data_IF_849476426717
#
_entry.id   IF_849476426717
#
_cell.length_a   1.000
_cell.length_b   1.000
_cell.length_c   1.000
_cell.angle_alpha   90.00
_cell.angle_beta   90.00
_cell.angle_gamma   90.00
#
_symmetry.space_group_name_H-M   'P 1'
#
loop_
_entity.id
_entity.type
_entity.pdbx_description
1 polymer ?
#
# COMPACT_ATOMS: atom_id res chain seq x y z
N UNK A 1 7.30 13.40 -3.01
CA UNK A 1 7.69 14.51 -3.97
C UNK A 1 9.20 14.59 -3.06
N UNK A 2 10.14 13.74 -3.75
CA UNK A 2 11.76 13.83 -3.61
C UNK A 2 12.28 15.06 -3.69
N UNK A 3 12.25 15.84 -2.71
CA UNK A 3 13.30 16.99 -2.93
C UNK A 3 14.61 16.89 -2.74
N UNK A 4 15.04 17.73 -3.77
CA UNK A 4 16.59 17.55 -4.49
C UNK A 4 16.80 18.99 -3.92
N UNK A 5 18.38 18.82 -2.72
CA UNK A 5 18.63 20.08 -2.21
C UNK A 5 19.88 20.60 -2.93
N UNK A 6 19.65 21.89 -3.58
CA UNK A 6 20.69 22.35 -4.25
C UNK A 6 21.69 22.50 -3.05
N UNK A 7 23.04 22.00 -4.17
CA UNK A 7 24.26 22.64 -3.22
C UNK A 7 24.38 24.16 -3.93
N UNK A 8 24.65 24.74 -2.99
CA UNK A 8 25.16 26.48 -2.60
C UNK A 8 26.90 26.00 -3.09
N UNK A 9 27.43 27.41 -3.94
CA UNK A 9 28.46 27.50 -4.26
C UNK A 9 29.20 27.08 -5.38
N UNK A 10 29.37 27.93 -5.97
CA UNK A 10 30.25 28.32 -6.94
C UNK A 10 31.41 29.21 -6.40
N UNK A 11 32.34 29.01 -6.70
CA UNK A 11 33.23 29.78 -7.91
C UNK A 11 35.27 29.30 -7.73
N UNK A 12 35.41 29.09 -8.89
CA UNK A 12 36.59 29.28 -9.51
C UNK A 12 37.13 28.18 -9.61
N UNK A 13 37.56 27.04 -10.63
CA UNK A 13 39.23 26.89 -11.12
C UNK A 13 39.01 26.24 -12.86
N UNK A 14 39.70 26.99 -13.35
CA UNK A 14 39.50 26.66 -14.94
C UNK A 14 40.99 25.60 -14.58
N UNK A 15 40.99 24.97 -15.83
CA UNK A 15 42.12 23.71 -16.41
C UNK A 15 41.24 22.42 -17.77
N UNK A 16 42.04 22.44 -18.92
CA UNK A 16 41.42 22.57 -20.15
C UNK A 16 40.94 21.19 -20.67
N UNK A 17 40.19 21.39 -21.72
CA UNK A 17 39.99 20.77 -23.04
C UNK A 17 41.14 19.47 -22.94
N UNK A 18 40.39 18.20 -23.23
CA UNK A 18 41.00 16.92 -24.11
C UNK A 18 40.13 15.91 -24.23
N UNK A 19 39.79 15.92 -25.88
CA UNK A 19 39.02 15.17 -26.61
C UNK A 19 39.25 13.25 -26.31
N UNK A 20 38.51 12.58 -25.53
CA UNK A 20 37.70 11.59 -26.39
C UNK A 20 36.62 11.16 -26.72
N UNK A 21 36.16 10.67 -27.01
CA UNK A 21 34.65 9.69 -27.78
C UNK A 21 34.97 8.45 -27.26
N UNK A 22 33.53 7.69 -26.15
CA UNK A 22 33.51 6.42 -25.86
C UNK A 22 33.92 6.37 -24.34
N UNK A 23 33.25 6.35 -24.01
CA UNK A 23 32.69 5.77 -22.53
C UNK A 23 31.41 6.33 -21.98
N UNK A 24 30.37 6.45 -22.58
CA UNK A 24 29.26 7.00 -22.18
C UNK A 24 28.72 5.52 -21.22
N UNK A 25 29.04 5.59 -19.98
CA UNK A 25 28.69 4.04 -18.68
C UNK A 25 27.20 5.14 -18.76
N UNK A 26 26.14 4.42 -19.26
CA UNK A 26 24.83 5.02 -19.21
C UNK A 26 24.99 4.28 -17.40
N UNK A 27 24.65 4.69 -16.33
CA UNK A 27 24.57 4.34 -14.85
C UNK A 27 23.00 4.63 -15.15
N UNK A 28 22.51 3.28 -15.78
CA UNK A 28 20.99 2.93 -15.36
C UNK A 28 20.49 3.21 -13.40
N UNK A 29 20.43 4.67 -13.28
CA UNK A 29 19.74 4.34 -12.13
C UNK A 29 18.23 3.22 -12.06
N UNK A 30 18.47 2.01 -11.36
CA UNK A 30 17.78 1.13 -10.73
C UNK A 30 17.32 2.10 -9.77
N UNK A 31 15.97 2.71 -10.02
CA UNK A 31 15.18 3.51 -9.10
C UNK A 31 15.01 1.98 -8.55
N UNK A 32 15.31 2.27 -7.35
CA UNK A 32 14.59 1.49 -5.98
C UNK A 32 13.57 2.32 -5.62
N UNK A 33 12.33 1.86 -5.81
CA UNK A 33 11.00 2.14 -4.75
C UNK A 33 11.51 1.76 -4.07
N UNK A 34 12.12 2.09 -2.82
CA UNK A 34 12.23 2.37 -1.35
C UNK A 34 10.92 2.72 -1.18
N UNK A 35 10.10 2.42 0.42
CA UNK A 35 9.69 3.63 0.33
C UNK A 35 11.04 4.44 1.16
N UNK A 36 11.15 5.45 0.45
CA UNK A 36 12.76 6.46 0.97
C UNK A 36 12.05 7.42 2.58
N UNK A 37 12.76 7.03 3.27
CA UNK A 37 12.72 7.73 4.56
C UNK A 37 12.04 6.95 5.87
N UNK A 38 12.13 6.08 5.64
CA UNK A 38 10.90 5.14 6.55
C UNK A 38 11.77 3.67 7.13
N UNK A 39 13.17 3.80 6.75
CA UNK A 39 14.22 2.73 7.07
C UNK A 39 14.20 2.27 8.48
N UNK A 40 13.97 3.74 9.70
CA UNK A 40 14.24 3.01 10.64
C UNK A 40 12.80 2.79 11.53
N UNK A 41 11.54 3.00 10.79
CA UNK A 41 10.31 2.64 11.38
C UNK A 41 10.36 0.97 10.12
N UNK A 42 10.74 0.63 9.43
CA UNK A 42 11.08 -0.47 9.12
C UNK A 42 12.13 -1.56 9.88
N UNK A 43 12.70 -1.31 10.28
CA UNK A 43 13.61 -1.68 11.35
C UNK A 43 13.19 -2.11 12.48
N UNK A 44 12.24 -1.51 12.74
CA UNK A 44 11.41 -1.04 13.80
C UNK A 44 10.42 -2.72 14.10
N UNK A 45 9.29 -2.16 12.60
CA UNK A 45 8.53 -3.61 12.31
C UNK A 45 9.11 -4.88 12.34
N UNK A 46 10.42 -4.97 11.48
CA UNK A 46 10.94 -6.41 11.84
C UNK A 46 11.25 -6.79 13.32
N UNK A 47 11.84 -5.96 14.13
CA UNK A 47 12.10 -6.19 15.18
C UNK A 47 11.26 -6.61 15.82
N UNK A 48 10.19 -5.94 15.87
CA UNK A 48 8.92 -6.24 17.13
C UNK A 48 7.82 -6.86 16.66
N UNK A 49 7.65 -6.76 15.25
CA UNK A 49 6.53 -8.09 14.88
C UNK A 49 7.19 -9.15 13.83
N UNK A 50 8.17 -9.23 13.34
CA UNK A 50 9.19 -9.83 12.48
C UNK A 50 8.73 -9.91 11.02
N UNK A 51 7.28 -8.68 10.42
CA UNK A 51 7.29 -8.59 9.60
C UNK A 51 8.00 -7.61 8.33
N UNK A 52 8.46 -7.85 7.49
CA UNK A 52 9.58 -6.62 6.31
C UNK A 52 8.54 -6.78 5.07
N UNK A 53 8.69 -5.57 4.87
CA UNK A 53 8.19 -4.79 3.28
C UNK A 53 8.31 -5.81 1.91
N UNK A 54 7.57 -5.85 1.65
CA UNK A 54 7.82 -6.23 0.06
C UNK A 54 7.97 -5.18 -0.86
N UNK A 55 8.85 -4.80 -1.75
CA UNK A 55 9.03 -3.52 -2.61
C UNK A 55 8.29 -4.02 -3.89
N UNK A 56 7.03 -2.95 -4.09
CA UNK A 56 6.33 -3.22 -4.98
C UNK A 56 5.81 -4.13 -5.42
N UNK A 57 5.34 -4.97 -4.34
CA UNK A 57 4.68 -5.99 -3.76
C UNK A 57 3.20 -5.86 -4.61
N UNK A 58 2.58 -5.04 -4.42
CA UNK A 58 1.27 -4.55 -5.27
C UNK A 58 1.37 -3.41 -6.53
N UNK A 59 2.22 -3.47 -7.13
CA UNK A 59 2.19 -2.88 -8.24
C UNK A 59 1.41 -3.30 -9.06
N UNK A 60 1.63 -4.55 -9.55
CA UNK A 60 0.77 -5.41 -10.79
C UNK A 60 -0.72 -5.56 -10.66
N UNK A 61 -0.91 -5.07 -8.71
CA UNK A 61 -2.41 -5.50 -8.47
C UNK A 61 -3.05 -4.23 -8.63
N UNK A 62 -2.29 -3.04 -8.00
CA UNK A 62 -2.51 -1.44 -8.46
C UNK A 62 -3.03 -1.41 -9.57
N UNK A 63 -2.21 -1.95 -10.68
CA UNK A 63 -2.45 -1.43 -12.19
C UNK A 63 -3.43 -2.18 -13.10
N UNK A 64 -3.82 -3.17 -12.32
CA UNK A 64 -5.14 -3.90 -12.99
C UNK A 64 -6.14 -3.06 -13.60
N UNK A 65 -7.21 -3.08 -14.72
CA UNK A 65 -8.00 -2.11 -15.05
C UNK A 65 -9.03 -2.98 -14.19
N UNK A 66 -10.18 -2.60 -13.22
CA UNK A 66 -11.11 -2.65 -12.61
C UNK A 66 -12.39 -3.47 -13.49
N UNK A 67 -12.50 -5.34 -13.53
CA UNK A 67 -13.77 -5.20 -13.97
C UNK A 67 -14.94 -6.17 -13.30
N UNK A 68 -16.15 -5.91 -13.28
CA UNK A 68 -17.10 -6.27 -12.60
C UNK A 68 -16.96 -8.11 -12.70
N UNK A 69 -17.05 -7.90 -10.99
CA UNK A 69 -17.09 -9.49 -10.40
C UNK A 69 -18.06 -10.52 -10.94
N UNK A 70 -17.82 -11.74 -10.96
CA UNK A 70 -18.54 -12.58 -11.43
C UNK A 70 -19.09 -13.56 -10.24
N UNK A 71 -17.94 -13.69 -9.28
CA UNK A 71 -18.21 -14.88 -8.67
C UNK A 71 -17.82 -13.97 -7.31
N UNK A 72 -18.43 -14.51 -5.95
CA UNK A 72 -17.78 -13.79 -4.62
C UNK A 72 -16.80 -14.85 -4.19
N UNK A 73 -16.42 -15.56 -4.65
CA UNK A 73 -14.77 -16.23 -4.65
C UNK A 73 -14.06 -15.65 -4.94
N UNK A 74 -13.85 -14.85 -6.42
CA UNK A 74 -12.93 -14.46 -6.99
C UNK A 74 -12.31 -13.17 -5.93
N UNK A 75 -13.00 -13.06 -5.07
CA UNK A 75 -12.59 -11.61 -4.30
C UNK A 75 -11.69 -12.11 -2.78
N UNK A 76 -11.60 -13.89 -3.03
CA UNK A 76 -11.11 -14.29 -1.92
C UNK A 76 -9.13 -14.14 -1.91
N UNK A 77 -8.35 -13.26 -1.40
CA UNK A 77 -7.38 -13.21 -1.41
C UNK A 77 -6.38 -13.18 0.41
N UNK A 78 -5.26 -14.14 -0.34
CA UNK A 78 -4.33 -13.91 1.00
C UNK A 78 -3.19 -13.12 0.99
N UNK A 79 -3.24 -12.65 -0.34
CA UNK A 79 -2.07 -11.88 -0.75
C UNK A 79 -0.57 -12.76 -1.22
N UNK A 80 -0.98 -13.99 -1.08
CA UNK A 80 0.39 -15.16 -1.68
C UNK A 80 0.48 -14.79 -3.20
N UNK A 81 -0.21 -14.45 -3.96
CA UNK A 81 -0.02 -13.92 -5.27
C UNK A 81 -0.67 -12.81 -5.73
N UNK A 82 -0.52 -11.17 -5.34
CA UNK A 82 -1.13 -10.73 -5.34
C UNK A 82 -1.55 -10.04 -6.53
N UNK A 83 -1.21 -10.42 -8.07
CA UNK A 83 -1.68 -10.14 -8.99
C UNK A 83 -3.14 -10.54 -9.04
N UNK A 84 -2.86 -11.60 -8.62
CA UNK A 84 -4.72 -12.65 -8.61
C UNK A 84 -5.75 -11.69 -8.23
N UNK A 85 -5.28 -11.16 -7.07
CA UNK A 85 -6.26 -10.46 -6.25
C UNK A 85 -7.28 -9.56 -6.72
N UNK A 86 -8.50 -9.71 -6.61
CA UNK A 86 -9.44 -8.33 -7.27
C UNK A 86 -9.92 -7.22 -5.94
N UNK A 87 -8.38 -6.48 -5.55
CA UNK A 87 -8.28 -5.59 -4.32
C UNK A 87 -7.33 -4.57 -5.03
N UNK A 88 -7.49 -3.17 -4.96
CA UNK A 88 -6.09 -2.53 -5.47
C UNK A 88 -6.73 -1.02 -4.42
N UNK A 89 -5.41 -0.57 -4.25
CA UNK A 89 -5.25 1.53 -3.43
C UNK A 89 -6.14 2.22 -4.15
N UNK A 90 -6.68 2.95 -3.36
CA UNK A 90 -7.38 4.23 -4.25
C UNK A 90 -6.25 5.22 -5.19
N UNK A 91 -7.06 5.65 -6.07
CA UNK A 91 -5.96 6.51 -6.82
C UNK A 91 -6.53 7.64 -6.74
N UNK A 92 -7.65 7.99 -6.21
CA UNK A 92 -8.84 9.40 -6.39
C UNK A 92 -8.38 10.48 -5.36
N UNK A 93 -7.89 10.28 -4.61
CA UNK A 93 -7.01 10.67 -3.32
C UNK A 93 -8.13 11.40 -2.05
N UNK A 94 -9.09 10.01 -2.14
CA UNK A 94 -10.60 9.84 -1.11
C UNK A 94 -9.14 9.35 0.35
N UNK A 95 -8.06 8.86 0.05
CA UNK A 95 -7.57 8.60 1.21
C UNK A 95 -6.27 9.42 0.97
N UNK A 96 -5.03 9.67 2.48
CA UNK A 96 -3.65 10.33 2.39
C UNK A 96 -2.70 9.22 2.45
N UNK A 97 -2.81 7.61 2.75
CA UNK A 97 -2.00 6.62 2.56
C UNK A 97 -2.49 5.73 1.85
N UNK A 98 -1.41 4.92 1.11
CA UNK A 98 -1.48 3.41 0.71
C UNK A 98 -1.30 2.24 1.45
N UNK A 99 -2.15 1.52 1.24
CA UNK A 99 -1.65 -0.25 2.22
C UNK A 99 -0.82 -0.64 1.00
N UNK A 100 0.60 -1.20 2.05
CA UNK A 100 1.83 -1.68 0.79
C UNK A 100 2.16 -3.06 1.63
N UNK A 101 2.49 -3.87 0.94
CA UNK A 101 2.80 -5.69 1.00
C UNK A 101 3.82 -5.69 2.15
N UNK A 102 3.55 -6.72 3.26
CA UNK A 102 4.46 -7.09 4.14
C UNK A 102 4.34 -8.33 4.26
N UNK A 103 5.42 -9.29 4.54
CA UNK A 103 5.28 -11.07 4.81
C UNK A 103 5.90 -11.17 6.05
N UNK A 104 5.26 -11.70 6.49
CA UNK A 104 6.15 -12.37 7.55
C UNK A 104 7.32 -12.93 7.53
N UNK A 105 8.41 -12.83 8.37
CA UNK A 105 9.65 -13.33 7.62
C UNK A 105 10.33 -14.07 8.58
N UNK A 106 9.70 -14.00 10.41
CA UNK A 106 10.06 -14.71 11.34
C UNK A 106 8.79 -15.66 11.99
N UNK A 107 9.12 -16.26 13.25
CA UNK A 107 8.21 -16.54 14.07
C UNK A 107 8.02 -15.48 15.35
N UNK A 108 8.75 -14.38 14.99
CA UNK A 108 8.15 -13.22 16.44
C UNK A 108 6.72 -13.42 16.03
N UNK A 109 5.97 -13.66 17.52
CA UNK A 109 4.71 -13.19 17.91
C UNK A 109 4.00 -11.80 17.93
N UNK A 110 3.23 -11.69 17.70
CA UNK A 110 2.64 -10.02 17.75
C UNK A 110 2.53 -9.98 19.05
N UNK A 111 3.05 -8.86 19.64
CA UNK A 111 2.23 -8.64 20.98
C UNK A 111 0.79 -8.11 21.47
N UNK A 112 0.21 -9.41 21.75
CA UNK A 112 -1.25 -8.96 22.17
C UNK A 112 -2.01 -8.19 22.56
N UNK A 113 -1.31 -7.56 23.72
CA UNK A 113 -2.19 -6.55 24.52
C UNK A 113 -1.71 -5.39 23.16
N UNK A 114 -0.96 -5.01 22.42
CA UNK A 114 -0.87 -3.99 21.48
C UNK A 114 -1.21 -3.88 20.10
N UNK A 115 -1.16 -5.34 19.40
CA UNK A 115 -1.60 -5.52 18.23
C UNK A 115 -2.75 -6.50 18.29
N UNK A 116 -4.42 -6.12 17.83
CA UNK A 116 -5.51 -7.19 18.12
C UNK A 116 -6.28 -6.49 17.45
N UNK A 117 -7.41 -7.18 16.65
CA UNK A 117 -7.93 -8.34 17.50
C UNK A 117 -7.32 -9.50 16.88
N UNK A 118 -6.76 -9.74 15.92
CA UNK A 118 -6.02 -10.66 14.96
C UNK A 118 -5.44 -12.07 15.79
N UNK A 119 -4.70 -12.81 15.41
CA UNK A 119 -4.11 -13.75 16.34
C UNK A 119 -2.27 -13.55 16.44
N UNK A 120 -2.09 -13.97 17.42
CA UNK A 120 -1.06 -13.29 17.97
C UNK A 120 0.44 -13.95 16.91
N UNK A 121 0.08 -15.76 16.73
CA UNK A 121 0.78 -16.17 15.93
C UNK A 121 0.60 -16.49 14.29
N UNK A 122 1.24 -15.22 13.30
CA UNK A 122 0.71 -15.55 12.44
C UNK A 122 2.52 -16.24 11.64
N UNK A 123 1.71 -17.18 10.79
CA UNK A 123 2.92 -17.81 10.27
C UNK A 123 3.85 -17.41 9.70
N UNK A 124 5.47 -18.00 9.88
CA UNK A 124 6.47 -17.34 8.47
C UNK A 124 6.05 -17.38 7.29
N UNK A 125 6.47 -16.86 6.06
CA UNK A 125 5.64 -16.69 4.63
C UNK A 125 4.20 -15.86 4.36
N UNK A 126 3.28 -16.01 5.92
CA UNK A 126 2.03 -14.61 5.30
C UNK A 126 2.51 -13.52 5.00
N UNK A 127 1.71 -13.61 3.72
CA UNK A 127 1.33 -11.69 3.52
C UNK A 127 0.39 -10.91 3.69
N UNK A 128 0.49 -9.81 4.08
CA UNK A 128 -0.62 -9.05 4.61
C UNK A 128 -0.56 -7.80 4.36
N UNK A 129 -1.36 -7.01 4.36
CA UNK A 129 -1.34 -5.61 4.21
C UNK A 129 -1.17 -5.03 5.38
N UNK A 130 -0.47 -3.77 5.38
CA UNK A 130 0.11 -2.64 5.90
C UNK A 130 -0.10 -1.12 5.70
N UNK A 131 -0.54 -0.42 7.07
CA UNK A 131 -0.56 1.05 6.37
C UNK A 131 -0.70 1.92 8.10
N UNK A 132 0.35 2.93 7.71
CA UNK A 132 0.71 4.01 9.26
C UNK A 132 1.77 4.62 8.72
N UNK A 133 1.79 5.71 9.42
CA UNK A 133 2.66 6.96 9.02
C UNK A 133 3.02 7.44 10.87
N UNK A 134 4.03 8.03 11.36
CA UNK A 134 4.38 8.59 12.34
C UNK A 134 3.43 10.30 12.47
N UNK A 135 2.95 10.53 11.16
CA UNK A 135 2.15 11.82 11.27
C UNK A 135 1.24 11.73 12.70
N UNK A 136 1.35 13.20 13.27
CA UNK A 136 -0.22 13.38 14.17
C UNK A 136 -1.53 13.66 13.71
N UNK A 137 -1.24 14.14 12.34
CA UNK A 137 -2.44 14.49 11.85
C UNK A 137 -3.31 13.21 11.20
N UNK A 138 -4.09 12.84 11.22
CA UNK A 138 -5.47 11.74 10.89
C UNK A 138 -5.07 11.39 9.93
N UNK A 139 -4.72 9.87 9.55
CA UNK A 139 -4.27 9.62 7.68
C UNK A 139 -5.28 8.52 7.39
N UNK A 140 -5.80 8.18 6.51
CA UNK A 140 -7.02 7.32 5.84
C UNK A 140 -6.21 6.21 4.57
N UNK A 141 -6.38 5.08 4.90
CA UNK A 141 -6.05 4.17 3.73
C UNK A 141 -6.69 3.47 3.16
N UNK A 142 -7.91 3.47 1.79
CA UNK A 142 -8.71 2.53 1.68
C UNK A 142 -8.18 1.89 0.22
N UNK A 143 -8.38 0.65 0.86
CA UNK A 143 -8.41 -0.63 0.00
C UNK A 143 -10.19 -1.10 -0.87
N UNK A 144 -9.93 -1.30 -2.37
CA UNK A 144 -11.40 -0.70 -2.75
C UNK A 144 -10.99 -2.82 -3.60
N UNK A 145 -12.64 -3.76 -3.41
CA UNK A 145 -12.64 -4.26 -4.15
C UNK A 145 -12.98 -4.04 -6.43
N UNK A 146 -12.60 -4.87 -6.94
CA UNK A 146 -13.29 -5.13 -7.81
C UNK A 146 -15.20 -4.51 -7.68
N UNK A 147 -15.52 -3.96 -8.74
CA UNK A 147 -16.82 -3.51 -8.34
C UNK A 147 -17.62 -5.17 -8.82
N UNK A 148 -18.94 -4.82 -7.69
CA UNK A 148 -19.67 -5.92 -7.37
C UNK A 148 -20.81 -5.88 -8.35
N UNK A 149 -21.60 -6.65 -8.86
CA UNK A 149 -23.28 -6.48 -8.69
C UNK A 149 -23.91 -6.29 -7.87
N UNK A 150 -25.34 -5.79 -8.42
CA UNK A 150 -26.23 -5.17 -7.21
C UNK A 150 -26.48 -6.99 -6.90
N UNK A 151 -26.58 -8.02 -5.75
CA UNK A 151 -26.91 -8.88 -5.12
C UNK A 151 -28.31 -8.72 -4.90
N UNK A 152 -29.38 -9.74 -4.81
CA UNK A 152 -30.55 -10.03 -3.99
C UNK A 152 -30.48 -10.44 -2.73
N UNK A 153 -29.39 -10.59 -2.20
CA UNK A 153 -29.27 -11.41 -1.16
C UNK A 153 -27.90 -11.33 -0.56
N UNK A 154 -27.98 -11.46 1.08
CA UNK A 154 -26.74 -10.62 1.88
C UNK A 154 -25.68 -11.23 1.61
N UNK A 155 -24.45 -10.13 1.48
CA UNK A 155 -23.24 -10.90 1.35
C UNK A 155 -22.12 -11.09 2.59
N UNK A 156 -21.69 -11.82 2.72
CA UNK A 156 -20.43 -12.13 4.02
C UNK A 156 -19.30 -11.54 3.66
N UNK A 157 -18.69 -10.29 3.84
CA UNK A 157 -17.34 -10.12 3.93
C UNK A 157 -16.53 -10.74 5.51
N UNK A 158 -15.72 -11.34 5.29
CA UNK A 158 -14.85 -11.80 6.11
C UNK A 158 -13.14 -11.15 6.16
N UNK A 159 -12.36 -10.60 6.82
CA UNK A 159 -10.93 -10.50 6.89
C UNK A 159 -10.54 -10.24 8.08
N UNK A 160 -9.30 -10.73 8.07
CA UNK A 160 -8.80 -10.89 9.74
C UNK A 160 -7.85 -9.66 9.37
N UNK A 161 -7.67 -8.79 10.89
CA UNK A 161 -6.97 -7.35 11.13
C UNK A 161 -6.21 -7.27 12.27
N UNK A 162 -5.44 -6.54 12.21
CA UNK A 162 -4.79 -6.02 13.61
C UNK A 162 -4.95 -4.50 13.55
N UNK A 163 -4.91 -3.84 14.80
CA UNK A 163 -4.87 -2.82 14.76
C UNK A 163 -3.64 -2.59 16.04
N UNK A 164 -2.94 -1.20 15.83
CA UNK A 164 -2.07 -0.80 16.35
C UNK A 164 -2.29 0.38 17.02
N UNK A 165 -2.15 0.83 18.67
CA UNK A 165 -2.29 2.19 19.26
C UNK A 165 -3.64 2.67 18.79
N UNK A 166 -4.73 2.11 18.66
CA UNK A 166 -6.16 3.06 18.21
C UNK A 166 -6.19 3.33 17.04
N UNK A 167 -5.68 2.66 16.29
CA UNK A 167 -6.23 3.06 14.67
C UNK A 167 -7.18 2.28 14.92
N UNK A 168 -8.26 2.98 13.48
CA UNK A 168 -9.88 2.40 13.13
C UNK A 168 -9.79 1.56 11.99
N UNK A 169 -10.52 0.28 11.88
CA UNK A 169 -11.30 -0.15 10.59
C UNK A 169 -12.53 0.05 10.28
N UNK A 170 -12.64 0.60 8.84
CA UNK A 170 -13.95 0.75 8.71
C UNK A 170 -14.56 -0.05 7.39
N UNK A 171 -15.25 -0.26 7.19
CA UNK A 171 -15.76 -1.29 6.16
C UNK A 171 -16.88 -0.94 4.95
N UNK A 172 -17.14 -0.02 4.28
CA UNK A 172 -17.31 1.41 3.74
C UNK A 172 -17.83 0.32 2.51
N UNK A 173 -19.83 1.14 1.95
CA UNK A 173 -19.83 0.30 0.35
C UNK A 173 -19.84 2.03 -0.31
N UNK A 174 -19.00 1.51 -1.52
CA UNK A 174 -18.32 2.23 -2.80
C UNK A 174 -20.22 2.20 -3.30
N UNK A 175 -20.40 3.23 -3.97
CA UNK A 175 -21.37 3.25 -5.11
C UNK A 175 -20.47 4.13 -6.24
N UNK A 176 -20.09 3.58 -7.81
CA UNK A 176 -20.10 4.06 -8.71
C UNK A 176 -20.73 5.29 -9.34
N UNK A 177 -20.75 6.49 -9.79
CA UNK A 177 -21.65 7.21 -10.01
C UNK A 177 -22.07 6.59 -11.70
N UNK A 178 -23.31 6.63 -11.95
CA UNK A 178 -23.36 6.32 -13.46
C UNK A 178 -23.21 7.42 -14.21
N UNK A 179 -23.29 8.41 -14.05
CA UNK A 179 -23.34 9.59 -15.04
C UNK A 179 -21.58 10.33 -14.90
N UNK A 180 -20.46 9.71 -14.75
CA UNK A 180 -19.33 10.59 -13.57
C UNK A 180 -18.33 9.86 -15.34
N UNK A 181 -18.07 10.87 -16.19
CA UNK A 181 -17.16 10.54 -16.94
C UNK A 181 -15.57 10.39 -16.23
N UNK A 182 -15.64 10.65 -14.65
CA UNK A 182 -14.29 10.53 -14.20
C UNK A 182 -14.72 9.40 -13.03
N UNK A 183 -15.44 8.33 -12.93
CA UNK A 183 -15.55 7.35 -12.22
C UNK A 183 -15.94 7.29 -10.39
N UNK A 184 -16.39 8.87 -10.54
CA UNK A 184 -16.52 9.12 -9.23
C UNK A 184 -17.18 8.77 -8.24
N UNK A 185 -16.41 7.99 -7.18
CA UNK A 185 -17.07 6.86 -5.88
C UNK A 185 -18.03 7.98 -5.08
N UNK A 186 -19.25 7.08 -4.50
CA UNK A 186 -19.86 7.47 -3.26
C UNK A 186 -19.93 6.56 -2.06
N UNK A 187 -19.94 7.06 -1.12
CA UNK A 187 -19.81 6.05 0.35
C UNK A 187 -20.96 6.15 0.24
N UNK A 188 -21.53 5.00 0.93
CA UNK A 188 -22.83 4.49 1.52
C UNK A 188 -22.77 4.02 2.98
N UNK A 189 -24.05 4.35 3.55
CA UNK A 189 -24.78 5.33 3.22
C UNK A 189 -24.41 6.87 3.85
N UNK A 190 -24.83 7.66 2.64
CA UNK A 190 -24.29 9.12 2.82
C UNK A 190 -24.66 10.11 3.86
N UNK A 191 -25.31 9.33 4.81
CA UNK A 191 -25.69 10.01 6.17
C UNK A 191 -24.87 8.80 7.37
N UNK A 192 -23.48 8.95 7.93
CA UNK A 192 -23.18 8.93 9.15
C UNK A 192 -23.50 9.64 10.47
N UNK A 193 -24.62 9.75 11.39
CA UNK A 193 -25.13 10.27 12.56
C UNK A 193 -23.91 10.21 13.16
#
# INVERSE_FOLDING_TARGET
MCEEEDPAAGVSASIPQLRNPFLAIFCVNLGHCCMPGYEVERAKLRQYLGIEWTPNGLAKMDDQKPKVVRRSEDLNCDFSQPDQCKWQNVKEGLDSLDFYLFRKDDNTEFPAIQVRPGPSKVKAGEQMLFAGDRKKEEQSAMLTSWPIRCQNTTGKLTFTFWIYNGARVEVLILEEEPKSKNHKLKILPENRI
#
